data_IF_632928349340
#
_entry.id   IF_632928349340
#
_cell.length_a   1.000
_cell.length_b   1.000
_cell.length_c   1.000
_cell.angle_alpha   90.00
_cell.angle_beta   90.00
_cell.angle_gamma   90.00
#
_symmetry.space_group_name_H-M   'P 1'
#
loop_
_entity.id
_entity.type
_entity.pdbx_description
1 polymer ?
#
# COMPACT_ATOMS: atom_id res chain seq x y z
N UNK A 1 3.11 10.98 35.57
CA UNK A 1 3.68 10.34 33.96
C UNK A 1 3.05 10.71 32.86
N UNK A 2 4.03 11.65 32.18
CA UNK A 2 2.80 11.91 31.03
C UNK A 2 2.95 11.49 30.13
N UNK A 3 1.43 10.42 29.59
CA UNK A 3 1.41 9.54 28.82
C UNK A 3 2.25 9.78 27.52
N UNK A 4 3.03 9.47 26.46
CA UNK A 4 3.60 9.88 25.25
C UNK A 4 2.14 9.78 24.59
N UNK A 5 2.47 10.51 23.71
CA UNK A 5 1.25 11.71 22.88
C UNK A 5 1.29 10.63 20.99
N UNK A 6 -0.09 9.26 21.37
CA UNK A 6 -0.05 8.72 20.71
C UNK A 6 -0.34 9.64 19.03
N UNK A 7 -0.48 9.97 17.93
CA UNK A 7 -0.93 10.41 17.37
C UNK A 7 -1.04 9.49 15.89
N UNK A 8 -2.31 10.03 15.47
CA UNK A 8 -2.65 9.49 13.71
C UNK A 8 -2.02 10.50 13.08
N UNK A 9 -1.29 9.65 11.91
CA UNK A 9 -1.24 9.99 10.68
C UNK A 9 -2.04 9.88 9.69
N UNK A 10 -1.74 10.33 8.12
CA UNK A 10 -2.82 9.65 7.42
C UNK A 10 -3.43 8.10 7.33
N UNK A 11 -2.27 7.25 7.51
CA UNK A 11 -2.15 6.04 7.10
C UNK A 11 -1.92 5.05 8.66
N UNK A 12 -2.56 5.55 9.68
CA UNK A 12 -2.79 5.28 10.98
C UNK A 12 -1.49 5.82 11.60
N UNK A 13 -0.76 4.95 13.00
CA UNK A 13 0.09 5.41 13.87
C UNK A 13 1.00 4.80 13.69
N UNK A 14 2.52 5.88 13.65
CA UNK A 14 3.93 5.24 13.73
C UNK A 14 4.34 5.73 14.95
N UNK A 15 5.45 4.76 15.65
CA UNK A 15 6.18 5.34 15.96
C UNK A 15 7.46 4.46 16.43
N UNK A 16 8.86 4.83 17.13
CA UNK A 16 10.25 3.83 17.69
C UNK A 16 9.43 2.62 18.51
N UNK A 17 10.08 1.41 18.53
CA UNK A 17 9.90 1.02 18.65
C UNK A 17 10.61 0.70 20.42
N UNK A 18 9.99 0.06 21.58
CA UNK A 18 10.11 0.08 22.64
C UNK A 18 10.40 1.54 23.14
N UNK A 19 9.91 2.78 22.45
CA UNK A 19 9.93 3.74 23.22
C UNK A 19 8.37 3.94 23.16
N UNK A 20 7.61 4.80 22.01
CA UNK A 20 6.24 4.90 21.69
C UNK A 20 5.39 3.40 21.43
N UNK A 21 5.89 2.87 20.40
CA UNK A 21 5.51 1.65 19.96
C UNK A 21 5.62 0.40 20.83
N UNK A 22 5.25 0.52 22.09
CA UNK A 22 5.25 -0.42 22.88
C UNK A 22 3.77 -1.11 23.12
N UNK A 23 3.70 -2.62 23.21
CA UNK A 23 2.26 -3.23 24.03
C UNK A 23 1.09 -2.75 24.30
N UNK A 24 1.26 -1.98 25.37
CA UNK A 24 0.90 -1.16 26.44
C UNK A 24 -0.59 0.10 25.22
N UNK A 25 0.63 0.45 24.56
CA UNK A 25 0.17 1.50 23.97
C UNK A 25 -0.53 1.49 22.87
N UNK A 26 0.22 0.13 22.02
CA UNK A 26 -0.94 -0.43 21.07
C UNK A 26 -2.13 -1.18 21.31
N UNK A 27 -2.04 -1.72 22.73
CA UNK A 27 -3.42 -1.91 23.09
C UNK A 27 -4.41 -1.22 23.51
N UNK A 28 -3.66 0.46 24.05
CA UNK A 28 -5.00 1.03 24.05
C UNK A 28 -5.03 1.72 22.27
N UNK A 29 -4.50 1.61 21.58
CA UNK A 29 -4.78 1.91 19.78
C UNK A 29 -6.14 1.30 19.88
N UNK A 30 -5.39 -0.20 19.97
CA UNK A 30 -6.38 -1.54 19.21
C UNK A 30 -7.84 -1.30 20.46
N UNK A 31 -7.94 -1.07 21.56
CA UNK A 31 -8.99 -0.67 22.21
C UNK A 31 -10.09 0.50 21.67
N UNK A 32 -9.11 1.48 21.60
CA UNK A 32 -9.85 2.83 20.94
C UNK A 32 -10.85 2.29 19.75
N UNK A 33 -9.94 2.00 18.95
CA UNK A 33 -10.48 0.99 17.29
C UNK A 33 -12.05 0.12 17.85
N UNK A 34 -11.22 -0.31 18.38
CA UNK A 34 -12.57 -1.61 18.45
C UNK A 34 -14.02 -0.68 19.10
N UNK A 35 -13.75 0.06 20.27
CA UNK A 35 -14.88 1.21 20.35
C UNK A 35 -15.17 1.98 19.16
N UNK A 36 -14.41 2.41 18.71
CA UNK A 36 -14.85 3.19 17.71
C UNK A 36 -15.96 2.33 16.58
N UNK A 37 -15.58 0.81 15.94
CA UNK A 37 -16.04 0.44 15.32
C UNK A 37 -17.25 -0.70 15.76
N UNK A 38 -17.54 -0.05 17.30
CA UNK A 38 -18.85 -0.92 17.92
C UNK A 38 -20.13 0.25 17.32
N UNK A 39 -19.38 1.25 17.79
CA UNK A 39 -20.38 2.46 17.67
C UNK A 39 -20.70 2.48 16.19
N UNK A 40 -19.81 3.07 14.86
CA UNK A 40 -19.83 3.16 13.70
C UNK A 40 -19.54 2.36 13.04
N UNK A 41 -20.16 0.80 13.28
CA UNK A 41 -20.14 -0.34 12.23
C UNK A 41 -21.07 0.02 10.81
N UNK A 42 -20.63 -0.35 9.63
CA UNK A 42 -21.04 0.00 8.57
C UNK A 42 -22.26 -1.36 8.36
N UNK A 43 -23.28 -0.94 7.26
CA UNK A 43 -24.14 -1.76 7.64
C UNK A 43 -23.93 -2.97 7.53
N UNK A 44 -23.44 -3.37 6.17
CA UNK A 44 -22.91 -4.52 5.66
C UNK A 44 -21.71 -5.39 5.60
N UNK A 45 -21.27 -5.19 7.38
CA UNK A 45 -20.06 -5.72 7.59
C UNK A 45 -20.34 -6.80 9.18
N UNK A 46 -19.68 -7.50 8.75
CA UNK A 46 -19.58 -8.39 10.07
C UNK A 46 -18.79 -7.67 11.22
N UNK A 47 -19.18 -7.64 12.66
CA UNK A 47 -18.33 -7.58 13.68
C UNK A 47 -17.11 -8.49 13.54
N UNK A 48 -16.22 -8.34 12.51
CA UNK A 48 -14.68 -9.18 12.31
C UNK A 48 -13.72 -8.14 12.00
N UNK A 49 -12.36 -8.11 12.19
CA UNK A 49 -11.49 -7.69 12.05
C UNK A 49 -10.10 -8.46 10.82
N UNK A 50 -9.97 -8.30 10.58
CA UNK A 50 -8.48 -8.51 9.55
C UNK A 50 -7.35 -7.62 9.91
N UNK A 51 -6.50 -8.97 10.78
CA UNK A 51 -4.95 -8.65 11.41
C UNK A 51 -4.24 -9.19 10.49
N UNK A 52 -3.00 -8.13 10.08
CA UNK A 52 -1.44 -9.29 9.79
C UNK A 52 -0.89 -8.25 10.28
N UNK A 53 0.47 -8.44 9.86
CA UNK A 53 1.73 -7.77 9.91
C UNK A 53 2.92 -8.02 9.04
N UNK A 54 3.88 -6.77 8.68
CA UNK A 54 4.97 -7.14 8.03
C UNK A 54 6.10 -7.70 8.80
N UNK A 55 7.42 -8.06 8.44
CA UNK A 55 8.88 -8.39 8.51
C UNK A 55 9.53 -7.65 9.71
N UNK A 56 8.91 -6.55 10.37
CA UNK A 56 9.87 -5.71 11.22
C UNK A 56 9.82 -6.45 12.84
N UNK A 57 10.85 -6.01 13.43
CA UNK A 57 10.76 -6.69 14.99
C UNK A 57 9.80 -6.90 15.78
N UNK A 58 9.28 -7.84 16.10
CA UNK A 58 7.93 -8.73 16.62
C UNK A 58 6.61 -8.18 16.38
N UNK A 59 6.47 -7.63 15.01
CA UNK A 59 5.23 -7.12 14.23
C UNK A 59 3.82 -8.17 14.41
N UNK A 60 4.37 -9.94 14.44
CA UNK A 60 3.53 -10.89 14.60
C UNK A 60 3.07 -11.18 16.42
N UNK A 61 4.31 -10.55 16.98
CA UNK A 61 3.26 -10.76 18.22
C UNK A 61 2.82 -9.52 18.71
N UNK A 62 3.00 -8.01 17.73
CA UNK A 62 2.12 -7.05 18.08
C UNK A 62 0.61 -7.47 17.88
N UNK A 63 0.89 -8.05 16.42
CA UNK A 63 -0.58 -8.53 15.60
C UNK A 63 -1.83 -9.49 16.79
N UNK A 64 -1.07 -10.34 17.14
CA UNK A 64 -1.23 -11.18 17.99
C UNK A 64 -2.08 -9.97 19.53
N UNK A 65 -1.11 -9.52 19.90
CA UNK A 65 -1.57 -8.88 20.98
C UNK A 65 -2.80 -7.66 20.60
N UNK A 66 -2.81 -7.36 19.50
CA UNK A 66 -3.96 -6.68 19.17
C UNK A 66 -5.18 -7.53 18.68
N UNK A 67 -4.97 -8.67 17.90
CA UNK A 67 -6.20 -9.33 17.93
C UNK A 67 -7.09 -10.04 19.39
N UNK A 68 -5.84 -10.55 20.39
CA UNK A 68 -6.81 -10.58 21.85
C UNK A 68 -7.56 -9.20 22.37
N UNK A 69 -7.29 -8.08 22.29
CA UNK A 69 -8.16 -7.07 22.54
C UNK A 69 -8.93 -6.83 21.60
N UNK A 70 -8.88 -7.28 20.49
CA UNK A 70 -10.38 -7.13 20.17
C UNK A 70 -11.29 -8.04 20.30
N UNK A 71 -10.42 -9.77 20.30
CA UNK A 71 -11.48 -10.40 20.70
C UNK A 71 -12.11 -10.22 21.90
N UNK A 72 -11.23 -9.71 22.75
CA UNK A 72 -12.03 -9.06 24.61
C UNK A 72 -12.63 -8.35 24.38
N UNK A 73 -13.22 -7.78 23.11
CA UNK A 73 -13.90 -6.85 23.04
C UNK A 73 -15.26 -7.90 22.19
N UNK A 74 -14.98 -8.63 21.88
CA UNK A 74 -16.25 -9.37 21.01
C UNK A 74 -16.39 -9.27 19.54
N UNK A 75 -15.05 -8.92 19.49
CA UNK A 75 -14.98 -8.93 17.51
C UNK A 75 -14.61 -10.68 17.33
N UNK A 76 -15.05 -11.34 16.19
CA UNK A 76 -14.06 -11.79 15.18
C UNK A 76 -12.84 -11.48 14.47
N UNK A 77 -11.52 -12.07 14.57
CA UNK A 77 -10.82 -12.05 14.26
C UNK A 77 -10.31 -12.82 13.00
N UNK A 78 -9.96 -12.30 11.71
CA UNK A 78 -9.14 -13.21 11.07
C UNK A 78 -7.37 -12.79 11.15
N UNK A 79 -6.77 -13.49 11.86
CA UNK A 79 -5.34 -12.97 11.86
C UNK A 79 -4.43 -14.18 11.41
N UNK A 80 -3.73 -13.27 10.61
CA UNK A 80 -2.77 -13.80 9.78
C UNK A 80 -1.45 -15.38 10.13
N UNK A 81 -1.42 -15.90 9.27
CA UNK A 81 -0.84 -17.50 10.06
C UNK A 81 1.04 -16.77 9.37
N UNK A 82 1.32 -15.64 8.99
CA UNK A 82 2.76 -15.31 8.62
C UNK A 82 2.50 -14.10 8.28
N UNK A 83 3.82 -13.52 8.04
CA UNK A 83 4.26 -11.87 7.42
C UNK A 83 3.12 -11.73 6.18
N UNK A 84 2.60 -10.86 6.38
CA UNK A 84 1.57 -11.10 5.01
C UNK A 84 1.65 -9.66 3.75
N UNK A 85 2.07 -9.28 2.68
CA UNK A 85 1.61 -7.84 1.66
C UNK A 85 0.37 -7.31 2.73
N UNK A 86 0.40 -5.66 2.55
CA UNK A 86 -0.48 -4.66 3.05
C UNK A 86 -1.85 -4.69 2.19
N UNK A 87 -1.74 -5.29 0.41
CA UNK A 87 -2.82 -5.54 -0.10
C UNK A 87 -3.32 -6.46 -0.46
N UNK A 88 -2.69 -7.84 0.08
CA UNK A 88 -3.65 -9.42 0.99
C UNK A 88 -4.42 -8.88 2.13
N UNK A 89 -3.90 -8.59 2.96
CA UNK A 89 -4.90 -7.65 4.20
C UNK A 89 -6.21 -6.92 3.66
N UNK A 90 -5.93 -6.16 2.82
CA UNK A 90 -7.01 -5.19 2.38
C UNK A 90 -8.03 -5.75 1.24
N UNK A 91 -7.15 -7.32 0.79
CA UNK A 91 -8.13 -7.51 -0.11
C UNK A 91 -9.05 -8.58 1.08
N UNK A 92 -8.36 -9.48 2.02
CA UNK A 92 -9.27 -10.34 2.89
C UNK A 92 -10.50 -9.42 3.39
N UNK A 93 -9.81 -8.08 4.07
CA UNK A 93 -11.04 -7.61 4.67
C UNK A 93 -13.14 -7.19 3.73
N UNK A 94 -12.21 -6.72 2.77
CA UNK A 94 -13.50 -6.73 1.55
C UNK A 94 -13.97 -8.49 1.67
N UNK A 95 -13.50 -9.12 0.80
CA UNK A 95 -13.57 -10.83 1.07
C UNK A 95 -14.54 -11.09 2.07
N UNK A 96 -14.27 -10.91 3.36
CA UNK A 96 -14.81 -11.18 4.67
C UNK A 96 -15.71 -10.45 5.24
N UNK A 97 -15.76 -9.08 4.53
CA UNK A 97 -16.86 -8.23 4.95
C UNK A 97 -16.57 -7.86 6.32
N UNK A 98 -15.22 -7.65 6.67
CA UNK A 98 -15.01 -7.33 7.78
C UNK A 98 -15.42 -5.70 7.84
N UNK A 99 -15.04 -5.58 9.33
CA UNK A 99 -15.63 -3.84 9.70
C UNK A 99 -14.46 -3.41 9.37
N UNK A 100 -13.20 -3.51 9.28
CA UNK A 100 -11.83 -3.28 8.64
C UNK A 100 -10.66 -4.05 9.09
N UNK A 101 -9.72 -3.55 8.73
CA UNK A 101 -7.87 -4.57 9.13
C UNK A 101 -7.35 -3.58 9.80
N UNK A 102 -6.07 -4.58 10.45
CA UNK A 102 -5.22 -3.70 10.79
C UNK A 102 -4.11 -4.36 10.12
N UNK A 103 -3.10 -3.34 9.60
CA UNK A 103 -1.98 -3.88 9.37
C UNK A 103 -0.86 -3.76 10.20
N UNK A 104 -0.01 -4.42 10.59
CA UNK A 104 1.35 -3.81 11.86
C UNK A 104 2.41 -3.52 10.67
N UNK A 105 2.59 -2.54 10.97
CA UNK A 105 3.80 -2.55 9.60
C UNK A 105 4.49 -0.39 9.51
N UNK A 106 5.18 -0.20 9.79
CA UNK A 106 5.67 0.82 9.19
C UNK A 106 6.20 1.16 8.31
N UNK A 107 5.78 0.45 6.62
CA UNK A 107 6.09 0.36 5.17
C UNK A 107 7.36 0.61 4.79
N UNK A 108 7.84 1.46 4.51
CA UNK A 108 9.21 1.99 4.26
C UNK A 108 10.17 2.66 5.35
N UNK A 109 9.81 3.11 6.25
CA UNK A 109 10.45 3.67 7.23
C UNK A 109 11.50 2.62 8.19
N UNK A 110 12.35 3.31 8.41
CA UNK A 110 13.53 2.97 9.03
C UNK A 110 13.23 1.45 10.25
N UNK A 111 13.65 0.19 10.16
CA UNK A 111 13.58 -0.62 11.30
C UNK A 111 13.48 -0.47 12.41
N UNK A 112 13.74 0.23 13.34
CA UNK A 112 13.24 0.76 14.39
C UNK A 112 12.09 1.41 14.44
N UNK A 113 11.18 1.80 13.62
CA UNK A 113 9.84 2.03 13.32
C UNK A 113 8.96 0.92 13.73
N UNK A 114 7.81 0.88 13.96
CA UNK A 114 6.43 -0.43 13.62
C UNK A 114 5.36 0.84 13.52
N UNK A 115 4.50 0.72 12.87
CA UNK A 115 3.00 1.21 12.70
C UNK A 115 2.02 0.04 13.32
N UNK A 116 0.48 0.78 13.27
CA UNK A 116 -0.67 0.14 13.07
C UNK A 116 -1.53 0.53 12.44
N UNK A 117 -1.82 0.67 11.11
CA UNK A 117 -2.21 1.03 10.07
C UNK A 117 -3.90 0.48 10.05
N UNK A 118 -4.80 1.63 9.89
CA UNK A 118 -5.98 1.06 9.77
C UNK A 118 -6.92 1.11 8.51
N UNK A 119 -7.38 0.12 7.94
CA UNK A 119 -7.34 -0.08 6.85
C UNK A 119 -9.62 -0.15 7.01
N UNK A 120 -10.23 0.25 6.22
CA UNK A 120 -11.89 0.67 6.09
C UNK A 120 -12.32 -0.58 5.62
N UNK A 121 -13.44 -0.89 5.87
CA UNK A 121 -14.23 -2.18 5.18
C UNK A 121 -13.82 -1.73 3.45
N UNK A 122 -14.03 -1.39 2.95
CA UNK A 122 -13.78 -1.27 1.19
C UNK A 122 -12.21 -1.75 1.38
N UNK A 123 -11.34 -2.10 2.36
CA UNK A 123 -9.91 -2.52 2.15
C UNK A 123 -9.05 -1.95 1.67
N UNK A 124 -9.63 -0.24 1.37
CA UNK A 124 -8.68 0.96 1.24
C UNK A 124 -7.87 1.56 2.79
N UNK A 125 -6.93 2.16 2.79
CA UNK A 125 -6.40 2.78 3.91
C UNK A 125 -7.92 3.81 4.41
N UNK A 126 -8.21 3.46 5.79
CA UNK A 126 -9.35 4.53 6.64
C UNK A 126 -9.44 5.48 6.65
N UNK A 127 -10.37 6.42 6.56
CA UNK A 127 -10.25 8.11 5.84
C UNK A 127 -9.62 8.73 7.13
N UNK A 128 -8.64 9.86 7.05
CA UNK A 128 -8.36 10.62 7.81
C UNK A 128 -9.54 11.00 9.43
N UNK A 129 -10.38 11.11 9.17
CA UNK A 129 -11.60 11.46 10.35
C UNK A 129 -11.52 10.40 10.79
N UNK A 130 -11.64 9.02 10.72
CA UNK A 130 -11.59 7.89 10.91
C UNK A 130 -10.43 7.57 11.81
N UNK A 131 -9.36 7.77 11.51
CA UNK A 131 -8.06 7.69 12.52
C UNK A 131 -8.28 8.86 13.69
N UNK A 132 -8.86 9.89 13.30
CA UNK A 132 -8.59 11.08 14.16
C UNK A 132 -10.49 10.57 15.18
N UNK A 133 -10.95 10.14 14.93
CA UNK A 133 -12.08 9.50 15.55
C UNK A 133 -11.56 8.58 16.56
N UNK A 134 -10.83 7.60 16.04
CA UNK A 134 -10.34 6.59 16.97
C UNK A 134 -9.06 7.52 17.96
N UNK A 135 -8.25 8.48 17.59
CA UNK A 135 -7.41 9.30 18.38
C UNK A 135 -8.47 9.82 19.33
N UNK A 136 -9.38 10.26 19.07
CA UNK A 136 -10.09 10.56 20.55
C UNK A 136 -10.99 10.24 21.59
N UNK A 137 -10.49 8.57 21.10
CA UNK A 137 -11.47 7.32 22.30
C UNK A 137 -10.34 7.17 22.56
N UNK A 138 -9.02 7.13 22.71
CA UNK A 138 -8.15 6.74 23.54
C UNK A 138 -7.87 6.96 25.04
N UNK A 139 -7.89 6.29 26.01
CA UNK A 139 -8.30 6.08 27.16
C UNK A 139 -9.73 6.37 27.79
N UNK A 140 -10.52 6.06 26.61
CA UNK A 140 -12.57 6.30 26.84
C UNK A 140 -12.78 4.67 27.73
N UNK A 141 -12.14 3.81 27.38
CA UNK A 141 -12.24 2.77 27.96
C UNK A 141 -10.90 1.89 28.18
N UNK A 142 -11.20 1.25 29.90
CA UNK A 142 -10.40 0.16 29.73
C UNK A 142 -10.03 -0.84 29.20
N UNK A 143 -8.23 -1.14 29.01
CA UNK A 143 -8.17 -2.13 27.85
C UNK A 143 -9.06 -3.84 27.76
N UNK A 144 -9.61 -4.31 27.37
CA UNK A 144 -9.97 -5.22 27.20
C UNK A 144 -9.90 -6.45 26.13
N UNK A 145 -8.47 -7.52 26.96
CA UNK A 145 -8.26 -8.48 25.90
C UNK A 145 -8.74 -9.76 26.47
N UNK A 146 -8.54 -11.01 25.56
CA UNK A 146 -8.73 -12.20 25.93
C UNK A 146 -7.37 -13.04 25.43
N UNK A 147 -6.81 -13.93 26.80
CA UNK A 147 -6.15 -14.85 25.89
C UNK A 147 -5.83 -15.27 24.26
N UNK A 148 -4.89 -15.68 23.88
CA UNK A 148 -4.56 -15.83 22.56
C UNK A 148 -4.98 -17.21 22.73
N UNK A 149 -4.55 -17.97 23.31
CA UNK A 149 -5.45 -19.51 23.02
C UNK A 149 -6.53 -19.91 23.72
N UNK A 150 -7.32 -18.81 24.61
CA UNK A 150 -8.80 -18.82 24.70
C UNK A 150 -9.79 -18.54 23.68
N UNK A 151 -8.99 -17.25 22.84
CA UNK A 151 -9.94 -16.83 21.75
C UNK A 151 -9.85 -17.54 20.87
N UNK A 152 -8.59 -18.42 20.71
CA UNK A 152 -8.64 -19.51 19.31
C UNK A 152 -9.52 -20.50 19.97
N UNK A 153 -9.15 -21.00 20.88
CA UNK A 153 -10.47 -22.19 21.35
C UNK A 153 -12.08 -21.93 21.09
N UNK A 154 -12.51 -20.21 21.66
CA UNK A 154 -13.93 -20.02 21.22
C UNK A 154 -13.99 -19.69 19.95
N UNK A 155 -13.19 -19.61 18.67
CA UNK A 155 -13.22 -19.92 17.54
C UNK A 155 -13.23 -18.02 17.30
N UNK A 156 -13.07 -16.97 18.34
CA UNK A 156 -12.81 -15.67 17.87
C UNK A 156 -12.01 -15.12 16.91
N UNK A 157 -10.87 -15.76 17.53
CA UNK A 157 -9.16 -15.81 16.68
C UNK A 157 -9.78 -16.73 15.80
N UNK A 158 -9.36 -16.58 14.54
CA UNK A 158 -9.11 -17.27 13.43
C UNK A 158 -7.78 -17.12 12.57
N UNK A 159 -6.61 -18.40 12.84
CA UNK A 159 -5.56 -17.52 11.98
C UNK A 159 -5.37 -18.70 10.59
N UNK A 160 -5.48 -17.65 9.24
CA UNK A 160 -5.69 -17.95 8.37
C UNK A 160 -4.15 -17.77 7.26
N UNK A 161 -4.29 -17.98 6.42
CA UNK A 161 -3.46 -17.86 5.14
C UNK A 161 -3.90 -16.71 4.79
N UNK A 162 -3.83 -15.41 4.13
CA UNK A 162 -4.41 -14.45 3.80
C UNK A 162 -3.31 -14.23 2.04
N UNK A 163 -1.90 -15.03 1.91
CA UNK A 163 -1.53 -14.96 0.61
C UNK A 163 -2.16 -15.53 -0.55
N UNK A 164 -2.57 -16.57 0.06
CA UNK A 164 -3.18 -17.74 -1.49
C UNK A 164 -4.60 -17.29 -1.80
N UNK A 165 -5.52 -16.78 -1.21
CA UNK A 165 -6.31 -15.82 -1.43
C UNK A 165 -6.20 -14.57 -2.68
N UNK A 166 -5.27 -13.94 -1.88
CA UNK A 166 -4.90 -12.60 -2.80
C UNK A 166 -4.25 -12.82 -4.14
N UNK A 167 -2.74 -13.98 -4.11
CA UNK A 167 -2.47 -14.57 -4.93
C UNK A 167 -3.74 -14.97 -6.37
N UNK A 168 -4.53 -15.78 -5.98
CA UNK A 168 -5.48 -15.96 -6.59
C UNK A 168 -5.78 -15.11 -7.29
N UNK A 169 -6.98 -14.49 -6.58
CA UNK A 169 -7.32 -12.53 -6.98
C UNK A 169 -6.66 -12.06 -7.68
N UNK A 170 -5.17 -11.68 -7.80
CA UNK A 170 -4.34 -11.47 -8.97
C UNK A 170 -4.30 -11.84 -9.65
N UNK A 171 -4.63 -13.34 -10.12
CA UNK A 171 -4.39 -14.20 -11.54
C UNK A 171 -5.51 -13.58 -12.45
N UNK A 172 -6.79 -13.08 -11.64
CA UNK A 172 -7.53 -13.01 -11.93
C UNK A 172 -7.75 -11.65 -12.88
N UNK A 173 -6.66 -10.85 -12.56
CA UNK A 173 -6.78 -9.26 -12.53
C UNK A 173 -5.60 -8.86 -14.06
N UNK A 174 -5.08 -10.03 -14.20
CA UNK A 174 -4.30 -9.85 -15.47
C UNK A 174 -4.66 -10.89 -16.44
N UNK A 175 -3.87 -10.80 -18.01
CA UNK A 175 -3.97 -11.69 -18.59
C UNK A 175 -2.71 -12.83 -18.42
N UNK A 176 -3.22 -13.68 -17.55
CA UNK A 176 -2.54 -14.49 -16.35
C UNK A 176 -2.40 -15.88 -17.09
N UNK A 177 -2.83 -16.15 -18.51
CA UNK A 177 -2.19 -17.37 -19.19
C UNK A 177 -1.29 -16.92 -20.19
N UNK A 178 -1.27 -15.49 -20.65
CA UNK A 178 0.18 -14.62 -21.75
C UNK A 178 1.40 -14.80 -20.93
N UNK A 179 0.94 -14.36 -19.74
CA UNK A 179 1.92 -14.21 -18.18
C UNK A 179 3.08 -15.72 -18.76
N UNK A 180 1.87 -16.29 -18.18
CA UNK A 180 2.00 -18.27 -17.86
C UNK A 180 3.26 -19.01 -19.05
N UNK A 181 2.74 -18.31 -20.06
CA UNK A 181 3.52 -18.47 -21.55
C UNK A 181 4.45 -18.11 -22.16
N UNK A 182 5.05 -17.03 -21.45
CA UNK A 182 5.86 -16.48 -21.91
C UNK A 182 7.46 -16.38 -21.62
N UNK A 183 7.98 -17.63 -20.62
CA UNK A 183 8.50 -18.05 -20.42
C UNK A 183 9.68 -17.24 -18.92
N UNK A 184 8.76 -15.67 -19.48
CA UNK A 184 9.94 -14.55 -19.26
C UNK A 184 10.80 -14.88 -17.49
N UNK A 185 12.01 -14.63 -17.40
CA UNK A 185 12.54 -14.33 -15.56
C UNK A 185 12.33 -12.98 -15.51
N UNK A 186 11.77 -13.02 -14.09
CA UNK A 186 11.75 -11.99 -13.23
C UNK A 186 12.72 -11.83 -12.26
N UNK A 187 13.17 -10.94 -12.04
CA UNK A 187 13.58 -10.61 -10.47
C UNK A 187 12.74 -10.11 -9.67
N UNK A 188 12.73 -9.68 -8.42
CA UNK A 188 12.06 -9.47 -7.32
C UNK A 188 13.14 -8.88 -6.29
N UNK A 189 13.65 -7.99 -6.41
CA UNK A 189 14.09 -7.48 -4.71
C UNK A 189 13.18 -7.11 -4.11
N UNK A 190 12.91 -7.70 -2.98
CA UNK A 190 12.08 -8.00 -1.82
C UNK A 190 12.50 -6.46 -0.71
N UNK A 191 13.82 -5.90 -0.64
CA UNK A 191 14.45 -5.01 0.13
C UNK A 191 13.89 -5.82 1.41
N UNK A 192 14.63 -7.04 1.99
CA UNK A 192 13.62 -7.78 2.78
C UNK A 192 12.44 -7.56 3.66
N UNK A 193 11.84 -6.92 2.92
CA UNK A 193 10.47 -6.72 3.27
C UNK A 193 9.48 -8.03 3.07
N UNK A 194 7.84 -7.64 3.14
CA UNK A 194 7.06 -9.13 3.19
C UNK A 194 6.86 -9.52 1.60
N UNK A 195 7.32 -8.51 0.85
CA UNK A 195 6.64 -9.13 -1.04
C UNK A 195 7.95 -9.98 -1.19
N UNK A 196 9.15 -10.86 -0.64
CA UNK A 196 9.35 -11.81 -0.70
C UNK A 196 8.92 -13.22 -0.69
N UNK A 197 9.32 -13.57 -1.82
CA UNK A 197 8.81 -15.38 -1.71
C UNK A 197 7.06 -15.17 -2.63
N UNK A 198 6.66 -13.64 -2.98
CA UNK A 198 5.04 -13.57 -3.16
C UNK A 198 4.87 -13.77 -5.01
N UNK A 199 6.30 -13.70 -5.68
CA UNK A 199 5.91 -13.76 -6.93
C UNK A 199 6.03 -15.16 -7.29
N UNK A 200 6.75 -15.29 -6.34
CA UNK A 200 7.65 -17.07 -6.97
C UNK A 200 5.61 -17.47 -6.70
N UNK A 201 4.88 -17.63 -5.60
CA UNK A 201 3.73 -18.31 -5.27
C UNK A 201 2.61 -17.43 -6.01
N UNK A 202 2.82 -16.60 -7.08
CA UNK A 202 1.89 -16.27 -7.84
C UNK A 202 2.08 -16.68 -9.48
N UNK A 203 3.11 -16.93 -9.49
CA UNK A 203 4.17 -17.25 -10.89
C UNK A 203 4.45 -19.07 -10.61
N UNK A 204 4.00 -19.66 -9.34
CA UNK A 204 3.85 -20.89 -8.99
C UNK A 204 3.37 -21.96 -10.47
N UNK A 205 4.20 -23.14 -10.98
CA UNK A 205 3.76 -23.88 -11.76
C UNK A 205 3.35 -22.99 -13.40
N UNK A 206 4.04 -22.40 -13.39
CA UNK A 206 4.13 -21.77 -14.94
C UNK A 206 5.36 -22.04 -15.42
N UNK A 207 5.39 -21.58 -16.54
CA UNK A 207 6.52 -21.34 -17.68
C UNK A 207 7.99 -20.11 -17.00
N UNK A 208 7.74 -18.98 -16.25
CA UNK A 208 8.44 -18.36 -15.76
C UNK A 208 9.19 -18.27 -14.51
N UNK A 209 10.17 -17.42 -14.82
CA UNK A 209 11.32 -17.85 -13.57
C UNK A 209 11.28 -16.63 -12.66
N UNK A 210 11.36 -16.85 -11.48
CA UNK A 210 11.48 -15.83 -10.80
C UNK A 210 12.82 -16.16 -9.67
N UNK A 211 13.76 -14.63 -9.45
CA UNK A 211 15.05 -14.79 -8.62
C UNK A 211 14.64 -13.67 -8.10
N UNK A 212 13.72 -14.18 -6.51
CA UNK A 212 14.44 -13.05 -5.45
C UNK A 212 15.17 -12.49 -5.02
N UNK A 213 15.91 -11.58 -4.49
CA UNK A 213 16.67 -10.60 -4.29
C UNK A 213 16.61 -9.96 -2.42
N UNK A 214 17.58 -10.07 -1.86
CA UNK A 214 17.34 -9.98 -0.74
C UNK A 214 15.56 -10.02 0.32
N UNK A 215 15.72 -11.44 -0.06
CA UNK A 215 14.37 -12.97 0.46
C UNK A 215 14.74 -12.68 1.81
N UNK A 216 15.53 -13.01 2.44
CA UNK A 216 16.13 -13.48 4.00
C UNK A 216 15.11 -12.24 4.99
N UNK A 217 14.90 -12.94 6.09
CA UNK A 217 14.21 -12.43 6.58
C UNK A 217 15.14 -11.83 8.00
N UNK A 218 15.49 -10.06 7.79
CA UNK A 218 15.94 -9.52 8.67
C UNK A 218 15.83 -8.49 9.13
N UNK A 219 16.01 -8.33 10.43
CA UNK A 219 14.23 -6.90 10.53
C UNK A 219 15.15 -5.85 11.02
N UNK A 220 15.93 -5.92 10.45
CA UNK A 220 16.95 -4.70 10.27
C UNK A 220 17.35 -4.31 8.69
N UNK A 221 16.02 -5.27 7.72
CA UNK A 221 16.67 -5.05 6.30
C UNK A 221 17.95 -4.59 5.87
N UNK A 222 18.76 -5.32 6.52
CA UNK A 222 20.06 -5.04 5.70
C UNK A 222 20.88 -4.10 6.15
N UNK A 223 20.55 -3.60 6.61
CA UNK A 223 20.65 -1.59 7.09
C UNK A 223 20.36 -0.72 6.34
N UNK A 224 19.01 -1.00 5.50
CA UNK A 224 18.82 0.57 4.59
C UNK A 224 17.40 0.24 5.14
N UNK A 225 16.22 1.36 4.57
CA UNK A 225 15.51 2.05 4.74
C UNK A 225 14.43 0.66 3.66
N UNK A 226 13.54 0.17 3.98
CA UNK A 226 13.00 -0.55 2.98
C UNK A 226 11.98 0.23 1.92
N UNK A 227 12.79 0.92 0.89
CA UNK A 227 12.02 2.01 0.54
C UNK A 227 12.50 1.78 -1.09
N UNK A 228 11.41 1.49 -1.99
CA UNK A 228 12.01 1.43 -3.29
C UNK A 228 12.60 2.90 -4.13
N UNK A 229 13.70 3.41 -3.93
CA UNK A 229 14.18 4.10 -4.53
C UNK A 229 15.53 3.85 -4.71
N UNK A 230 16.03 4.50 -6.13
CA UNK A 230 17.64 4.52 -6.81
C UNK A 230 18.32 4.22 -6.01
N UNK A 231 18.74 5.10 -4.67
CA UNK A 231 19.99 4.54 -3.58
C UNK A 231 20.01 3.28 -3.30
N UNK A 232 18.93 2.48 -2.97
CA UNK A 232 18.40 1.53 -2.09
C UNK A 232 18.50 0.08 -3.65
N UNK A 233 18.70 0.39 -4.41
CA UNK A 233 19.03 -0.67 -5.77
C UNK A 233 20.55 -0.96 -6.11
N UNK A 234 21.69 -0.38 -5.27
CA UNK A 234 23.21 -0.73 -5.90
C UNK A 234 23.14 -2.47 -5.59
N UNK A 235 23.21 -3.00 -5.20
CA UNK A 235 23.34 -4.19 -4.84
C UNK A 235 22.30 -5.23 -5.95
N UNK A 236 21.36 -5.12 -5.83
CA UNK A 236 20.32 -5.56 -7.31
C UNK A 236 20.70 -5.19 -8.56
N UNK A 237 21.47 -3.93 -9.03
CA UNK A 237 21.53 -3.53 -9.90
C UNK A 237 23.05 -4.46 -10.53
N UNK A 238 24.20 -4.41 -9.70
CA UNK A 238 25.24 -5.11 -9.66
C UNK A 238 24.75 -6.86 -9.93
N UNK A 239 24.01 -7.38 -9.48
CA UNK A 239 23.70 -8.53 -9.89
C UNK A 239 23.10 -8.48 -11.08
N UNK A 240 22.22 -7.85 -11.65
CA UNK A 240 21.03 -8.23 -12.69
C UNK A 240 22.44 -7.70 -13.59
N UNK A 241 23.33 -6.50 -13.92
CA UNK A 241 24.74 -6.37 -14.70
C UNK A 241 25.20 -8.32 -15.10
N UNK A 242 25.11 -8.79 -13.82
CA UNK A 242 25.95 -10.66 -14.12
C UNK A 242 25.14 -11.20 -14.41
N UNK A 243 23.57 -11.17 -13.91
CA UNK A 243 22.78 -12.25 -14.68
C UNK A 243 21.78 -11.25 -14.78
N UNK A 244 21.69 -10.91 -16.41
CA UNK A 244 20.63 -10.89 -16.62
C UNK A 244 18.83 -11.15 -16.53
N UNK A 245 18.14 -10.43 -16.46
CA UNK A 245 16.99 -10.82 -16.51
C UNK A 245 16.11 -10.28 -17.31
N UNK A 246 14.57 -10.41 -17.75
CA UNK A 246 13.85 -9.33 -18.45
C UNK A 246 13.16 -8.41 -17.95
N UNK A 247 13.10 -8.49 -16.81
CA UNK A 247 12.85 -7.14 -15.63
C UNK A 247 13.00 -7.37 -14.38
N UNK A 248 13.26 -6.19 -13.57
CA UNK A 248 13.14 -6.16 -12.25
C UNK A 248 12.13 -5.61 -11.50
N UNK A 249 11.33 -5.99 -10.17
CA UNK A 249 10.40 -5.14 -9.69
C UNK A 249 11.03 -4.93 -8.27
N UNK A 250 10.89 -4.14 -7.85
CA UNK A 250 11.40 -4.05 -6.15
C UNK A 250 10.07 -3.22 -5.13
N UNK A 251 10.12 -3.74 -4.25
CA UNK A 251 9.13 -3.48 -2.93
C UNK A 251 9.06 -3.17 -1.86
N UNK A 252 8.07 -2.22 -0.96
CA UNK A 252 8.81 -2.06 0.27
C UNK A 252 8.72 -2.93 1.43
N UNK A 253 8.60 -2.39 2.41
CA UNK A 253 8.54 -3.02 3.66
C UNK A 253 7.52 -4.28 3.73
N UNK A 254 6.30 -3.70 3.41
CA UNK A 254 4.79 -3.77 3.46
C UNK A 254 3.82 -4.12 2.22
N UNK A 255 4.71 -4.27 0.66
CA UNK A 255 4.68 -4.88 -0.51
C UNK A 255 3.40 -3.46 -0.89
N UNK A 256 3.56 -2.38 -0.50
CA UNK A 256 2.13 -1.89 -1.36
C UNK A 256 2.73 -0.74 -2.29
N UNK A 257 4.10 -0.37 -2.49
CA UNK A 257 4.45 0.58 -3.64
C UNK A 257 5.63 -0.86 -4.39
N UNK A 258 5.48 -0.24 -5.29
CA UNK A 258 6.77 -0.68 -6.83
C UNK A 258 7.50 -0.04 -7.14
N UNK A 259 8.84 0.10 -7.48
CA UNK A 259 9.73 0.43 -7.99
C UNK A 259 10.02 -0.85 -9.13
N UNK A 260 10.90 -0.09 -9.65
CA UNK A 260 11.70 -1.10 -10.35
C UNK A 260 12.90 -0.96 -11.39
N UNK A 261 13.43 -1.81 -11.97
CA UNK A 261 14.74 -1.83 -13.15
C UNK A 261 14.35 -2.16 -14.24
N UNK A 262 15.19 -1.52 -15.43
CA UNK A 262 15.53 -3.28 -16.55
C UNK A 262 15.98 -4.19 -16.21
N UNK A 263 16.03 -4.99 -17.46
CA UNK A 263 16.67 -6.42 -16.89
C UNK A 263 18.44 -6.56 -16.86
N UNK A 264 18.78 -5.15 -17.05
CA UNK A 264 20.39 -4.87 -17.08
C UNK A 264 20.52 -4.17 -15.73
N UNK A 265 19.51 -3.69 -14.68
CA UNK A 265 19.71 -3.08 -13.49
C UNK A 265 19.93 -1.14 -13.61
N UNK A 266 19.12 -1.26 -15.15
CA UNK A 266 19.04 0.37 -15.05
C UNK A 266 17.51 0.59 -14.44
N UNK A 267 17.75 1.41 -13.32
CA UNK A 267 16.76 2.21 -12.54
C UNK A 267 15.27 2.57 -13.46
N UNK A 268 14.03 2.25 -13.56
CA UNK A 268 12.62 3.00 -13.75
C UNK A 268 12.48 3.83 -13.01
N UNK A 269 11.87 4.97 -13.04
CA UNK A 269 11.37 6.14 -12.36
C UNK A 269 9.85 5.54 -12.00
N UNK A 270 9.55 5.55 -10.93
CA UNK A 270 7.83 5.66 -10.66
C UNK A 270 6.96 6.01 -12.12
N UNK A 271 7.10 7.18 -12.43
CA UNK A 271 6.84 8.05 -13.82
C UNK A 271 6.18 6.76 -15.04
N UNK A 272 7.82 6.87 -14.84
CA UNK A 272 8.00 5.78 -16.29
C UNK A 272 6.96 4.24 -15.67
N UNK A 273 6.93 3.42 -14.92
CA UNK A 273 6.25 2.50 -14.43
C UNK A 273 4.74 2.88 -14.55
N UNK A 274 4.03 4.01 -14.21
CA UNK A 274 2.96 4.16 -14.29
C UNK A 274 2.01 4.56 -15.49
N UNK A 275 3.38 5.86 -16.36
CA UNK A 275 3.25 5.57 -17.82
C UNK A 275 3.02 4.14 -18.65
N UNK A 276 4.11 3.05 -18.39
CA UNK A 276 3.98 1.77 -18.78
C UNK A 276 2.17 1.09 -18.63
N UNK A 277 2.40 0.92 -17.53
CA UNK A 277 0.86 0.39 -16.67
C UNK A 277 -0.49 1.50 -17.59
N UNK A 278 -0.49 2.60 -17.25
CA UNK A 278 -1.61 3.24 -18.14
C UNK A 278 -2.01 3.06 -19.72
N UNK A 279 -0.40 3.03 -20.61
CA UNK A 279 -0.07 2.95 -21.61
C UNK A 279 -1.05 1.35 -22.30
N UNK A 280 -0.33 0.22 -21.13
CA UNK A 280 -1.17 -1.14 -21.45
C UNK A 280 -2.67 -1.34 -20.97
N UNK A 281 -3.01 -0.47 -20.08
CA UNK A 281 -4.39 -0.50 -19.48
C UNK A 281 -5.39 -0.06 -20.53
N UNK A 282 -5.14 1.22 -21.00
CA UNK A 282 -5.56 1.91 -22.19
C UNK A 282 -5.57 1.17 -23.90
N UNK A 283 -4.26 0.99 -23.81
CA UNK A 283 -3.49 0.54 -25.64
C UNK A 283 -4.17 -0.48 -25.75
N UNK A 284 -3.58 -1.89 -24.78
CA UNK A 284 -3.54 -3.17 -25.01
C UNK A 284 -4.84 -3.88 -24.11
N UNK A 285 -5.74 -2.99 -23.46
CA UNK A 285 -6.55 -3.89 -22.60
C UNK A 285 -7.83 -3.25 -23.14
N UNK A 286 -7.65 -1.88 -23.79
CA UNK A 286 -8.94 -1.12 -24.55
C UNK A 286 -9.74 -0.53 -23.31
N UNK A 287 -9.08 0.02 -22.02
CA UNK A 287 -9.73 -0.13 -20.79
C UNK A 287 -10.06 1.63 -20.38
N UNK A 288 -11.07 1.88 -20.18
CA UNK A 288 -11.48 3.42 -19.70
C UNK A 288 -11.38 3.22 -18.21
N UNK A 289 -11.18 4.81 -17.47
CA UNK A 289 -11.13 5.00 -16.34
C UNK A 289 -12.41 5.26 -16.08
N UNK A 290 -12.91 4.47 -15.02
CA UNK A 290 -14.67 4.94 -14.65
C UNK A 290 -14.85 6.38 -13.93
N UNK A 291 -15.64 7.09 -14.19
CA UNK A 291 -15.77 7.93 -13.57
C UNK A 291 -16.63 7.54 -12.22
N UNK A 292 -15.58 7.84 -11.09
CA UNK A 292 -16.99 7.96 -9.87
C UNK A 292 -17.73 8.72 -9.85
N UNK A 293 -19.13 8.05 -9.60
CA UNK A 293 -20.25 8.79 -9.33
C UNK A 293 -20.15 8.93 -7.65
N UNK A 294 -20.06 10.47 -7.38
CA UNK A 294 -20.28 10.70 -5.93
C UNK A 294 -19.50 11.98 -5.26
N UNK A 295 -19.70 12.91 -6.06
CA UNK A 295 -18.78 13.79 -5.87
C UNK A 295 -20.06 14.83 -5.71
N UNK A 296 -20.59 15.08 -4.94
CA UNK A 296 -21.92 16.00 -4.86
C UNK A 296 -21.38 17.23 -4.43
N UNK A 297 -21.16 18.57 -5.20
CA UNK A 297 -21.46 19.68 -4.88
C UNK A 297 -21.70 20.31 -3.68
N UNK A 298 -20.98 20.92 -3.18
CA UNK A 298 -20.68 21.92 -2.11
C UNK A 298 -19.44 22.87 -2.17
N UNK A 299 -19.54 23.98 -3.16
CA UNK A 299 -19.03 24.76 -3.08
C UNK A 299 -19.90 26.53 -3.35
N UNK A 300 -20.47 27.11 -2.40
CA UNK A 300 -20.79 28.37 -2.31
C UNK A 300 -19.91 29.27 -2.87
N UNK A 301 -19.66 30.32 -3.15
CA UNK A 301 -18.67 31.22 -3.88
C UNK A 301 -19.50 32.12 -4.80
N UNK A 302 -20.26 33.01 -4.13
CA UNK A 302 -20.87 33.87 -4.93
C UNK A 302 -20.16 35.19 -5.68
N UNK A 303 -20.46 35.66 -6.86
CA UNK A 303 -20.68 37.07 -7.38
C UNK A 303 -19.06 37.69 -7.24
N UNK A 304 -18.54 37.45 -8.76
CA UNK A 304 -18.00 38.87 -9.28
C UNK A 304 -17.24 38.61 -10.42
N UNK A 305 -18.17 39.00 -11.73
CA UNK A 305 -17.01 39.04 -12.72
C UNK A 305 -18.24 37.89 -14.51
N UNK A 306 -19.17 39.40 -14.54
CA UNK A 306 -20.00 39.16 -15.95
C UNK A 306 -18.77 39.64 -17.25
N UNK A 307 -18.63 38.41 -17.98
CA UNK A 307 -18.26 38.43 -19.49
C UNK A 307 -16.78 37.44 -19.87
N UNK A 308 -17.50 36.81 -19.74
CA UNK A 308 -16.54 35.35 -20.52
C UNK A 308 -17.62 34.08 -20.97
N UNK A 309 -17.94 34.14 -22.22
CA UNK A 309 -18.70 32.79 -23.07
C UNK A 309 -18.17 31.80 -22.54
N UNK A 310 -19.06 30.71 -22.18
CA UNK A 310 -19.55 29.52 -22.24
C UNK A 310 -17.90 28.51 -22.38
N UNK A 311 -17.22 28.73 -21.37
CA UNK A 311 -16.30 27.58 -20.59
C UNK A 311 -16.58 26.88 -19.27
N UNK A 312 -17.74 25.81 -19.49
CA UNK A 312 -17.58 25.14 -18.04
C UNK A 312 -16.78 24.54 -17.74
N UNK A 313 -16.93 24.33 -16.06
CA UNK A 313 -15.64 23.84 -15.57
C UNK A 313 -15.34 22.44 -15.32
N UNK A 314 -15.06 22.04 -16.88
CA UNK A 314 -14.60 20.43 -17.40
C UNK A 314 -13.74 20.40 -16.83
N UNK A 315 -12.02 20.93 -16.76
CA UNK A 315 -11.03 20.43 -16.57
C UNK A 315 -9.88 20.31 -15.37
N UNK A 316 -10.63 20.18 -14.40
CA UNK A 316 -9.72 20.83 -13.39
C UNK A 316 -9.33 18.87 -12.58
N UNK A 317 -9.46 17.73 -13.25
CA UNK A 317 -8.31 16.20 -13.36
C UNK A 317 -8.95 15.85 -14.18
N UNK A 318 -7.81 16.14 -15.23
CA UNK A 318 -7.72 15.19 -16.59
C UNK A 318 -6.82 14.94 -16.48
N UNK A 319 -5.75 13.92 -16.63
CA UNK A 319 -4.83 13.28 -16.91
C UNK A 319 -5.31 12.67 -18.11
N UNK A 320 -4.73 13.74 -19.38
CA UNK A 320 -5.12 13.73 -20.74
C UNK A 320 -3.76 13.13 -21.26
N UNK A 321 -3.66 11.84 -21.65
CA UNK A 321 -2.73 11.04 -22.42
C UNK A 321 -3.09 11.27 -23.78
N UNK A 322 -2.19 12.29 -24.25
CA UNK A 322 -2.49 12.70 -25.88
C UNK A 322 -1.39 11.36 -26.51
N UNK A 323 -1.99 10.73 -27.29
CA UNK A 323 -1.61 9.41 -28.22
C UNK A 323 -1.40 10.50 -29.55
N UNK A 324 -0.19 10.67 -30.15
CA UNK A 324 0.46 10.88 -31.09
C UNK A 324 0.69 10.21 -32.01
N UNK A 325 0.61 10.07 -33.55
CA UNK A 325 1.45 9.14 -34.59
C UNK A 325 2.64 10.33 -34.60
N UNK A 326 3.62 9.77 -35.21
CA UNK A 326 4.62 10.91 -36.13
C UNK A 326 4.80 10.55 -37.12
N UNK A 327 5.33 11.72 -38.09
CA UNK A 327 5.22 11.27 -39.84
C UNK A 327 5.81 9.66 -39.71
N UNK A 328 5.89 9.07 -39.28
CA UNK A 328 6.72 7.80 -39.62
C UNK A 328 5.74 6.58 -39.12
N UNK A 329 5.03 7.25 -38.47
CA UNK A 329 3.64 6.48 -37.91
C UNK A 329 3.52 5.43 -36.07
N UNK A 330 4.78 5.94 -35.96
CA UNK A 330 5.50 5.29 -34.64
C UNK A 330 4.35 6.06 -33.32
N UNK A 331 3.93 5.37 -32.61
CA UNK A 331 3.19 6.15 -31.07
C UNK A 331 3.73 6.78 -30.23
N UNK A 332 3.83 7.86 -29.93
CA UNK A 332 4.52 9.17 -28.55
C UNK A 332 3.11 9.21 -27.44
N UNK A 333 2.98 9.04 -26.61
CA UNK A 333 2.67 9.70 -25.05
C UNK A 333 2.70 10.70 -25.07
N UNK A 334 2.17 12.33 -25.18
CA UNK A 334 2.34 13.23 -24.15
C UNK A 334 1.69 13.44 -23.26
N UNK A 335 2.28 13.73 -22.08
CA UNK A 335 1.47 14.40 -20.60
C UNK A 335 1.03 15.60 -20.68
N UNK A 336 0.40 16.24 -20.66
CA UNK A 336 0.76 18.39 -20.17
C UNK A 336 0.37 17.85 -19.26
N UNK A 337 0.89 18.43 -18.05
CA UNK A 337 0.52 18.31 -16.71
C UNK A 337 1.10 19.92 -16.41
N UNK A 338 0.17 20.60 -15.82
CA UNK A 338 0.47 21.64 -14.95
C UNK A 338 0.80 21.39 -14.14
N UNK A 339 2.47 22.02 -12.98
CA UNK A 339 3.01 21.45 -12.00
C UNK A 339 2.38 22.19 -11.15
N UNK A 340 1.99 20.90 -10.11
CA UNK A 340 1.72 21.71 -8.75
C UNK A 340 2.19 20.80 -7.18
N UNK A 341 3.52 21.41 -6.81
CA UNK A 341 4.53 20.61 -6.14
C UNK A 341 3.96 20.46 -4.41
N UNK A 342 3.53 19.46 -4.10
CA UNK A 342 4.22 19.34 -2.80
C UNK A 342 5.25 17.76 -2.71
N UNK A 343 6.34 18.85 -2.35
CA UNK A 343 7.27 18.19 -1.32
C UNK A 343 8.32 19.35 -1.09
N UNK A 344 8.79 19.95 -0.10
CA UNK A 344 10.10 20.41 0.95
C UNK A 344 9.55 21.91 0.21
N UNK A 345 9.40 22.84 1.30
CA UNK A 345 10.72 24.02 1.61
C UNK A 345 10.82 24.97 0.89
N UNK A 346 9.95 26.40 0.76
CA UNK A 346 10.86 27.50 0.50
C UNK A 346 12.54 27.89 -0.29
N UNK A 347 12.15 28.55 -1.17
CA UNK A 347 13.14 29.74 -1.43
C UNK A 347 12.77 29.98 -2.97
N UNK A 348 12.58 31.36 -3.24
CA UNK A 348 12.05 32.24 -4.20
C UNK A 348 13.32 32.55 -5.19
N UNK A 349 13.56 31.92 -6.38
CA UNK A 349 14.37 33.22 -7.42
C UNK A 349 14.96 32.11 -8.41
N UNK A 350 14.21 31.13 -9.56
CA UNK A 350 15.20 30.90 -10.30
C UNK A 350 14.24 31.37 -11.50
N UNK A 351 14.38 32.04 -12.67
CA UNK A 351 13.92 31.88 -13.46
C UNK A 351 13.75 30.73 -14.61
N UNK A 352 12.37 30.45 -15.13
CA UNK A 352 12.35 29.21 -16.26
C UNK A 352 12.63 29.55 -17.42
N UNK A 353 13.60 28.36 -17.92
CA UNK A 353 13.84 28.36 -19.63
C UNK A 353 13.06 26.64 -19.98
N UNK A 354 12.29 26.63 -20.64
CA UNK A 354 12.16 25.52 -20.80
C UNK A 354 13.42 24.37 -21.94
N UNK A 355 14.02 23.76 -21.60
CA UNK A 355 14.62 23.05 -22.35
C UNK A 355 13.85 22.14 -23.10
N UNK A 356 13.58 21.77 -24.21
CA UNK A 356 12.86 20.35 -24.75
C UNK A 356 14.33 18.76 -24.50
N UNK A 357 13.41 18.21 -24.00
CA UNK A 357 14.07 16.96 -24.23
C UNK A 357 13.48 15.99 -24.94
N UNK A 358 13.22 15.61 -26.41
CA UNK A 358 12.34 14.36 -26.83
C UNK A 358 13.02 13.06 -26.72
N UNK A 359 12.62 12.35 -26.44
CA UNK A 359 13.15 10.58 -26.42
C UNK A 359 12.44 10.14 -27.42
N UNK A 360 13.28 9.78 -28.45
CA UNK A 360 13.47 9.00 -29.70
C UNK A 360 12.85 7.42 -29.48
#
# INVERSE_FOLDING_TARGET
MSHPKIKFGTDGWRAVIAEDFTFANLERVAQATAEYWKKHRPRDTRKRVVIGCDRRFLADQFAERAAEVFAGNGFEVTLGDSPTPTPAISYAVKAEKAVGGIVITASHNPAAFCGFKLKGHFGGSAPSETCQAVETLLDAKPVKSLDLHLAKLRRLIRVRDLHAPHARAIRELVDFDLIAHSGLRFAHDALFGVGAGSFEKILDGTQCKVTTLNAEHDPFFGGIHPEPIVHNYGPSAVFLKKNPHDLCLVTDGDADRVGGMDGRGNALTTHQVICLLLHHYIVNRGQRGSRRQGADDHFDGGSHMRGARAGTARDRCRLQVHLHRDAKGRRAAWLRGEWWNWVSGAYPGARRHPRWLGIT
#
